data_IF_591710697061
#
_entry.id   IF_591710697061
#
_cell.length_a   1.000
_cell.length_b   1.000
_cell.length_c   1.000
_cell.angle_alpha   90.00
_cell.angle_beta   90.00
_cell.angle_gamma   90.00
#
_symmetry.space_group_name_H-M   'P 1'
#
loop_
_entity.id
_entity.type
_entity.pdbx_description
1 polymer ?
#
# COMPACT_ATOMS: atom_id res chain seq x y z
N UNK A 1 4.52 30.85 3.29
CA UNK A 1 5.15 30.40 1.66
C UNK A 1 4.25 28.96 1.32
N UNK A 2 3.74 29.54 0.64
CA UNK A 2 2.83 28.11 -0.11
C UNK A 2 3.65 27.19 -0.60
N UNK A 3 3.69 25.66 -0.31
CA UNK A 3 4.43 24.88 -1.35
C UNK A 3 4.70 25.01 -2.09
N UNK A 4 5.63 24.90 -3.37
CA UNK A 4 5.37 25.01 -4.59
C UNK A 4 4.55 23.86 -4.69
N UNK A 5 3.56 24.23 -5.53
CA UNK A 5 2.45 22.92 -6.61
C UNK A 5 3.03 21.49 -6.24
N UNK A 6 4.45 20.80 -6.84
CA UNK A 6 4.84 19.45 -6.39
C UNK A 6 4.89 19.05 -4.86
N UNK A 7 5.18 20.09 -3.65
CA UNK A 7 5.34 19.47 -2.55
C UNK A 7 4.27 19.19 -1.81
N UNK A 8 2.81 19.71 -2.30
CA UNK A 8 1.33 19.71 -2.03
C UNK A 8 1.07 18.32 -2.68
N UNK A 9 1.32 18.03 -4.19
CA UNK A 9 0.98 16.59 -4.46
C UNK A 9 1.63 15.14 -3.88
N UNK A 10 3.17 15.84 -3.43
CA UNK A 10 3.84 14.65 -2.41
C UNK A 10 2.88 14.32 -1.26
N UNK A 11 2.84 15.17 -0.61
CA UNK A 11 2.28 15.25 0.75
C UNK A 11 0.58 14.67 0.77
N UNK A 12 -0.12 14.61 -0.67
CA UNK A 12 -1.71 14.61 -0.70
C UNK A 12 -1.49 12.86 -0.96
N UNK A 13 -0.84 12.55 -2.12
CA UNK A 13 -0.58 10.95 -2.01
C UNK A 13 -0.07 10.46 -1.10
N UNK A 14 1.01 10.75 -0.71
CA UNK A 14 1.55 9.70 0.85
C UNK A 14 0.84 9.71 1.73
N UNK A 15 -0.37 11.14 1.69
CA UNK A 15 -1.12 10.48 2.71
C UNK A 15 -1.99 10.00 2.90
N UNK A 16 -3.00 9.80 0.86
CA UNK A 16 -4.02 9.20 0.59
C UNK A 16 -3.55 7.60 0.70
N UNK A 17 -1.86 7.22 0.57
CA UNK A 17 -1.86 6.16 0.19
C UNK A 17 -1.89 5.56 1.38
N UNK A 18 -0.89 6.05 2.51
CA UNK A 18 -0.79 5.41 4.10
C UNK A 18 -2.46 5.62 4.57
N UNK A 19 -3.49 6.16 4.53
CA UNK A 19 -4.92 5.65 4.49
C UNK A 19 -5.72 4.23 3.97
N UNK A 20 -5.22 4.30 2.44
CA UNK A 20 -5.51 3.25 2.03
C UNK A 20 -4.79 2.33 2.62
N UNK A 21 -3.02 1.77 3.43
CA UNK A 21 -2.66 0.85 3.92
C UNK A 21 -3.48 0.78 5.14
N UNK A 22 -3.63 2.20 6.11
CA UNK A 22 -4.19 1.73 7.05
C UNK A 22 -6.09 1.41 7.23
N UNK A 23 -6.41 1.92 6.06
CA UNK A 23 -8.09 0.78 6.11
C UNK A 23 -7.79 -0.80 6.04
N UNK A 24 -6.75 -1.13 4.99
CA UNK A 24 -6.49 -2.51 4.35
C UNK A 24 -6.02 -3.61 5.90
N UNK A 25 -5.42 -2.72 6.64
CA UNK A 25 -5.18 -3.01 7.98
C UNK A 25 -6.27 -3.27 9.21
N UNK A 26 -6.49 -2.36 9.14
CA UNK A 26 -7.91 -1.59 9.74
C UNK A 26 -8.97 -3.34 9.70
N UNK A 27 -9.35 -3.34 8.70
CA UNK A 27 -10.21 -4.54 7.68
C UNK A 27 -9.87 -5.51 8.31
N UNK A 28 -8.81 -5.98 8.10
CA UNK A 28 -7.61 -7.41 8.29
C UNK A 28 -8.07 -7.33 9.97
N UNK A 29 -7.94 -6.23 10.53
CA UNK A 29 -8.02 -6.33 12.00
C UNK A 29 -9.43 -6.73 12.43
N UNK A 30 -10.50 -5.65 12.00
CA UNK A 30 -11.75 -6.05 12.40
C UNK A 30 -12.48 -7.35 11.92
N UNK A 31 -11.94 -8.15 10.93
CA UNK A 31 -12.33 -9.07 10.24
C UNK A 31 -11.62 -10.37 11.10
N UNK A 32 -10.85 -10.34 12.30
CA UNK A 32 -10.34 -11.31 12.92
C UNK A 32 -9.20 -12.02 12.26
N UNK A 33 -8.66 -11.60 11.47
CA UNK A 33 -7.53 -12.38 10.51
C UNK A 33 -6.36 -12.75 11.09
N UNK A 34 -5.34 -13.74 10.79
CA UNK A 34 -4.28 -14.03 11.41
C UNK A 34 -2.96 -12.81 11.04
N UNK A 35 -1.77 -12.83 11.42
CA UNK A 35 -0.66 -11.98 10.72
C UNK A 35 -0.65 -11.81 9.97
N UNK A 36 -0.78 -13.03 9.11
CA UNK A 36 -0.14 -13.13 7.63
C UNK A 36 -1.11 -12.66 6.53
N UNK A 37 -2.16 -12.74 7.15
CA UNK A 37 -3.72 -12.42 6.18
C UNK A 37 -3.33 -11.28 6.40
N UNK A 38 -3.84 -10.42 7.74
CA UNK A 38 -3.57 -9.10 8.03
C UNK A 38 -2.48 -8.21 6.92
N UNK A 39 -1.28 -8.81 6.81
CA UNK A 39 -0.36 -8.18 5.97
C UNK A 39 -0.33 -8.21 4.74
N UNK A 40 -1.63 -9.53 3.95
CA UNK A 40 -1.61 -9.63 2.73
C UNK A 40 -2.13 -8.27 2.21
N UNK A 41 -4.04 -8.62 3.14
CA UNK A 41 -5.08 -7.53 2.80
C UNK A 41 -4.61 -5.81 2.82
N UNK A 42 -3.57 -5.60 3.69
CA UNK A 42 -3.21 -4.08 3.82
C UNK A 42 -2.49 -4.02 2.29
N UNK A 43 -1.47 -4.77 1.97
CA UNK A 43 -0.93 -4.67 0.75
C UNK A 43 -2.16 -4.81 -0.77
N UNK A 44 -2.53 -5.61 -0.22
CA UNK A 44 -3.77 -5.51 -1.55
C UNK A 44 -5.28 -4.76 -1.65
N UNK A 45 -4.92 -4.01 -0.51
CA UNK A 45 -5.62 -2.85 -0.45
C UNK A 45 -4.78 -1.69 -1.14
N UNK A 46 -3.68 -1.43 -0.42
CA UNK A 46 -2.89 -0.05 -0.14
C UNK A 46 -1.84 0.11 -1.96
N UNK A 47 -1.66 -1.26 -2.11
CA UNK A 47 -0.69 -1.24 -3.92
C UNK A 47 -1.68 -1.91 -4.64
N UNK A 48 -2.01 -0.48 -5.49
CA UNK A 48 -2.69 -0.70 -6.66
C UNK A 48 -2.23 -0.32 -8.14
N UNK A 49 -2.70 -1.12 -8.91
CA UNK A 49 -2.13 -1.37 -10.33
C UNK A 49 -2.10 0.70 -11.55
N UNK A 50 -0.87 0.67 -10.63
CA UNK A 50 -0.74 2.33 -11.11
C UNK A 50 -0.79 2.09 -13.22
N UNK A 51 -0.42 1.28 -13.57
CA UNK A 51 -0.12 1.12 -14.95
C UNK A 51 -1.33 1.25 -15.24
N UNK A 52 -2.70 0.72 -15.41
CA UNK A 52 -4.05 1.15 -15.80
C UNK A 52 -4.71 2.10 -15.50
N UNK A 53 -4.21 3.03 -14.08
CA UNK A 53 -4.67 4.10 -14.09
C UNK A 53 -4.01 5.59 -15.15
N UNK A 54 -2.58 5.03 -15.85
CA UNK A 54 -1.96 5.62 -16.52
C UNK A 54 -2.45 5.37 -18.03
N UNK A 55 -2.57 3.90 -18.38
CA UNK A 55 -3.55 3.89 -19.41
C UNK A 55 -4.65 4.48 -19.40
N UNK A 56 -5.96 4.15 -18.85
CA UNK A 56 -6.91 5.22 -18.18
C UNK A 56 -6.87 7.21 -18.96
N UNK A 57 -5.44 7.56 -18.10
CA UNK A 57 -5.39 8.58 -18.14
C UNK A 57 -5.04 8.97 -19.83
N UNK A 58 -4.40 8.34 -20.34
CA UNK A 58 -3.75 8.43 -21.92
C UNK A 58 -4.92 8.34 -22.52
N UNK A 59 -5.88 6.69 -22.60
CA UNK A 59 -6.91 6.46 -23.07
C UNK A 59 -8.21 7.62 -23.62
N UNK A 60 -8.69 8.15 -22.21
CA UNK A 60 -9.87 8.76 -22.28
C UNK A 60 -9.32 10.35 -22.04
N UNK A 61 -8.16 10.85 -21.47
CA UNK A 61 -8.31 12.06 -20.86
C UNK A 61 -7.58 13.22 -21.93
N UNK A 62 -6.89 12.35 -22.91
CA UNK A 62 -6.23 13.24 -23.92
C UNK A 62 -4.66 13.27 -23.62
N UNK A 63 -4.16 12.42 -22.60
CA UNK A 63 -2.80 12.40 -22.09
C UNK A 63 -2.81 14.04 -21.86
N UNK A 64 -3.68 14.82 -20.98
CA UNK A 64 -3.77 15.98 -19.82
C UNK A 64 -2.38 15.37 -19.25
N UNK A 65 -0.92 16.08 -19.21
CA UNK A 65 0.58 15.72 -18.59
C UNK A 65 0.29 16.01 -16.91
N UNK A 66 -0.53 17.07 -16.45
CA UNK A 66 -0.91 16.55 -15.25
C UNK A 66 -1.53 15.39 -14.36
N UNK A 67 -2.60 14.65 -15.16
CA UNK A 67 -3.11 13.57 -14.67
C UNK A 67 -1.81 12.02 -14.74
N UNK A 68 -1.01 12.20 -15.97
CA UNK A 68 -0.52 11.64 -16.14
C UNK A 68 0.85 11.42 -15.18
N UNK A 69 1.60 12.73 -14.87
CA UNK A 69 2.54 12.86 -13.76
C UNK A 69 1.67 12.41 -12.31
N UNK A 70 0.71 12.36 -11.74
CA UNK A 70 0.06 11.74 -10.95
C UNK A 70 0.15 10.47 -10.91
N UNK A 71 -0.49 10.09 -11.95
CA UNK A 71 -0.56 8.19 -11.87
C UNK A 71 0.55 7.39 -12.12
N UNK A 72 2.06 8.09 -12.95
CA UNK A 72 3.12 8.23 -12.89
C UNK A 72 4.12 8.05 -11.37
N UNK A 73 3.49 9.07 -10.35
CA UNK A 73 4.49 9.38 -9.36
C UNK A 73 3.25 8.39 -8.50
N UNK A 74 1.93 8.32 -8.32
CA UNK A 74 1.21 7.25 -7.27
C UNK A 74 2.55 5.66 -7.78
N UNK A 75 2.50 5.62 -9.22
CA UNK A 75 3.32 3.78 -9.10
C UNK A 75 4.49 3.57 -8.33
N UNK A 76 5.31 5.06 -8.67
CA UNK A 76 6.56 5.07 -7.85
C UNK A 76 6.30 5.00 -6.28
N UNK A 77 5.71 5.78 -5.88
CA UNK A 77 5.28 6.11 -4.47
C UNK A 77 4.62 4.69 -3.69
N UNK A 78 3.44 4.12 -4.51
CA UNK A 78 3.14 2.75 -3.79
C UNK A 78 4.52 1.43 -4.31
N UNK A 79 5.41 1.56 -4.68
CA UNK A 79 6.50 0.95 -4.41
C UNK A 79 7.33 1.07 -3.13
N UNK A 80 7.79 2.25 -3.24
CA UNK A 80 8.68 3.10 -2.20
C UNK A 80 8.11 2.56 -1.03
N UNK A 81 6.55 2.95 -0.52
CA UNK A 81 5.80 2.49 0.81
C UNK A 81 5.58 1.18 0.80
N UNK A 82 5.45 0.23 -0.21
CA UNK A 82 5.22 -1.01 0.15
C UNK A 82 6.30 -1.81 0.59
N UNK A 83 7.76 -1.62 -0.08
CA UNK A 83 9.30 -1.84 0.22
C UNK A 83 9.47 -1.36 1.54
N UNK A 84 9.18 -0.04 2.23
CA UNK A 84 9.08 0.89 3.61
C UNK A 84 8.16 -0.21 4.81
N UNK A 85 7.47 -0.37 4.14
CA UNK A 85 5.97 -1.42 5.26
C UNK A 85 6.59 -2.87 5.36
N UNK A 86 7.01 -3.27 4.32
CA UNK A 86 7.31 -4.48 4.14
C UNK A 86 8.72 -4.73 4.79
N UNK A 87 9.84 -4.08 4.70
CA UNK A 87 10.87 -3.70 5.18
C UNK A 87 10.38 -3.82 6.67
N UNK A 88 9.91 -2.94 7.26
CA UNK A 88 9.97 -2.58 8.97
C UNK A 88 9.15 -3.70 9.10
N UNK A 89 7.96 -4.18 8.76
CA UNK A 89 6.99 -5.79 9.32
C UNK A 89 8.73 -7.45 8.74
N UNK A 90 9.18 -7.15 8.02
CA UNK A 90 10.67 -7.90 8.02
C UNK A 90 11.38 -8.01 9.28
N UNK A 91 11.95 -6.89 9.97
CA UNK A 91 12.54 -6.19 11.11
C UNK A 91 12.06 -6.54 12.11
N UNK A 92 10.56 -6.74 12.40
CA UNK A 92 9.75 -6.71 13.69
C UNK A 92 9.51 -8.20 13.41
N UNK A 93 9.17 -8.83 12.42
CA UNK A 93 9.08 -10.25 12.58
C UNK A 93 10.01 -10.89 13.03
N UNK A 94 11.74 -11.03 12.38
CA UNK A 94 13.07 -10.94 13.31
C UNK A 94 13.13 -10.97 14.45
N UNK A 95 12.88 -10.01 14.73
CA UNK A 95 13.38 -9.40 16.35
C UNK A 95 12.11 -10.09 17.41
N UNK A 96 10.88 -10.60 16.96
CA UNK A 96 10.14 -11.28 17.93
C UNK A 96 10.14 -12.99 17.70
N UNK A 97 10.56 -13.56 16.50
CA UNK A 97 10.72 -14.94 16.21
C UNK A 97 12.20 -15.53 16.06
N UNK A 98 12.97 -14.87 16.30
CA UNK A 98 14.51 -15.12 15.55
C UNK A 98 14.50 -15.75 13.85
N UNK A 99 13.47 -15.59 13.29
CA UNK A 99 13.21 -15.87 11.99
C UNK A 99 12.68 -15.00 10.89
N UNK A 100 12.85 -14.32 9.73
CA UNK A 100 13.02 -13.66 8.86
C UNK A 100 11.20 -14.45 8.13
N UNK A 101 11.36 -15.26 7.95
CA UNK A 101 9.87 -16.60 7.90
C UNK A 101 8.89 -16.45 8.95
N UNK A 102 7.62 -15.50 8.27
CA UNK A 102 7.11 -15.13 9.77
C UNK A 102 6.62 -16.13 10.23
N UNK A 103 5.27 -15.49 11.74
CA UNK A 103 4.77 -16.18 12.45
C UNK A 103 3.85 -17.39 11.81
N UNK A 104 3.99 -18.65 12.21
CA UNK A 104 3.31 -19.83 11.67
C UNK A 104 2.01 -19.91 12.08
N UNK A 105 1.32 -18.93 12.81
CA UNK A 105 -0.38 -19.23 13.21
C UNK A 105 -1.23 -19.12 11.83
N UNK A 106 -1.32 -19.87 11.33
CA UNK A 106 -2.41 -20.48 10.50
C UNK A 106 -3.47 -20.32 11.69
N UNK A 107 -4.70 -19.62 11.83
CA UNK A 107 -5.57 -20.18 12.13
C UNK A 107 -6.54 -21.12 10.85
N UNK A 108 -6.31 -22.56 11.60
CA UNK A 108 -7.23 -23.31 10.80
C UNK A 108 -8.83 -22.23 10.51
N UNK A 109 -8.87 -22.27 9.72
CA UNK A 109 -10.19 -22.03 9.40
C UNK A 109 -11.23 -23.23 10.06
N UNK A 110 -11.92 -22.98 11.39
CA UNK A 110 -12.96 -23.70 12.09
C UNK A 110 -13.85 -24.55 10.76
N UNK A 111 -13.85 -26.20 11.36
CA UNK A 111 -14.47 -26.76 9.97
C UNK A 111 -16.19 -26.52 10.43
N UNK A 112 -16.45 -25.84 9.27
CA UNK A 112 -18.24 -26.14 9.09
C UNK A 112 -18.49 -27.11 9.19
#
# INVERSE_FOLDING_TARGET
EVLPVPGVILLVVTIHDAVALAIGYSTAVLGGMGTRERKALTFEVGIRNAGLGLGLVFAFFGGLGGMAIVAGWWGIWDIVAGLILAGLWSRHTARKTGSSKGDATHHAAAPA
#
